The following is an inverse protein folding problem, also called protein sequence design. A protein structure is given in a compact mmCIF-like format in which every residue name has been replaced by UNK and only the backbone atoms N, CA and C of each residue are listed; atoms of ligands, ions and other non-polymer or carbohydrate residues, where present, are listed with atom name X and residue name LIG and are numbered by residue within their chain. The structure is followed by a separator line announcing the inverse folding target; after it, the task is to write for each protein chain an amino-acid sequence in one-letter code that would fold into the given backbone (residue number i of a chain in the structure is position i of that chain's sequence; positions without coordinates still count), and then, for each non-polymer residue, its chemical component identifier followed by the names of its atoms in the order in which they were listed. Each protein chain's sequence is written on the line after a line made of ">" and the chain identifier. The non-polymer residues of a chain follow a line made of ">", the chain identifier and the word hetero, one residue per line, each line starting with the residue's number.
data_IF_489906083145
#
_entry.id   IF_489906083145
#
_cell.length_a   1.000
_cell.length_b   1.000
_cell.length_c   1.000
_cell.angle_alpha   90.00
_cell.angle_beta   90.00
_cell.angle_gamma   90.00
#
_symmetry.space_group_name_H-M   'P 1'
#
loop_
_entity.id
_entity.type
_entity.pdbx_description
1 polymer ?
#
# COMPACT_ATOMS: atom_id res chain seq x y z
N UNK A 1 -5.47 -4.71 -12.38
CA UNK A 1 -4.87 -3.05 -12.65
C UNK A 1 -3.47 -2.62 -11.68
N UNK A 2 -3.42 -3.19 -10.27
CA UNK A 2 -2.55 -3.38 -9.31
C UNK A 2 -0.93 -3.29 -10.50
N UNK A 3 -0.93 -5.06 -10.30
CA UNK A 3 0.13 -5.44 -10.74
C UNK A 3 1.01 -4.30 -12.13
N UNK A 4 -0.54 -4.39 -12.89
CA UNK A 4 0.10 -3.80 -13.98
C UNK A 4 0.50 -2.12 -14.38
N UNK A 5 0.50 -1.53 -12.86
CA UNK A 5 1.11 -0.08 -12.23
C UNK A 5 2.16 -0.44 -11.68
N UNK A 6 2.30 -1.66 -11.03
CA UNK A 6 3.28 -1.66 -10.21
C UNK A 6 4.70 -2.20 -10.89
N UNK A 7 4.62 -3.35 -12.16
CA UNK A 7 5.42 -3.49 -12.92
C UNK A 7 6.35 -2.57 -13.48
N UNK A 8 6.05 -1.52 -13.81
CA UNK A 8 7.02 0.01 -14.67
C UNK A 8 7.71 0.32 -13.30
N UNK A 9 7.54 0.45 -12.36
CA UNK A 9 8.32 0.85 -11.40
C UNK A 9 8.83 0.09 -10.45
N UNK A 10 9.08 -1.01 -10.58
CA UNK A 10 9.96 -2.10 -9.44
C UNK A 10 11.45 -1.58 -9.48
N UNK A 11 11.84 -1.09 -10.22
CA UNK A 11 13.54 -0.52 -10.53
C UNK A 11 13.23 0.56 -9.34
N UNK A 12 12.37 1.71 -9.52
CA UNK A 12 12.33 2.54 -8.74
C UNK A 12 11.93 2.35 -7.44
N UNK A 13 11.13 1.24 -7.20
CA UNK A 13 10.51 1.26 -5.55
C UNK A 13 11.84 0.23 -5.33
N UNK A 14 13.03 -0.29 -5.85
CA UNK A 14 13.61 -0.85 -5.10
C UNK A 14 14.99 -0.27 -4.87
N UNK A 15 15.25 1.46 -5.78
CA UNK A 15 16.53 2.13 -5.30
C UNK A 15 15.41 3.49 -4.19
N UNK A 16 14.57 3.39 -4.20
CA UNK A 16 14.15 4.17 -2.96
C UNK A 16 13.49 3.47 -2.00
N UNK A 17 13.99 2.71 -0.87
CA UNK A 17 13.05 1.82 0.45
C UNK A 17 11.62 2.50 0.56
N UNK A 18 11.82 4.13 1.01
CA UNK A 18 10.74 4.59 1.65
C UNK A 18 9.40 5.06 0.51
N UNK A 19 9.55 4.50 -0.76
CA UNK A 19 8.91 4.92 -1.77
C UNK A 19 7.61 3.84 -2.12
N UNK A 20 6.39 4.58 -2.24
CA UNK A 20 5.12 4.05 -2.37
C UNK A 20 4.41 4.40 -3.21
N UNK A 21 3.61 3.43 -3.97
CA UNK A 21 2.89 3.61 -4.68
C UNK A 21 1.24 3.40 -4.64
N UNK A 22 0.07 4.50 -4.79
CA UNK A 22 -1.06 3.91 -4.59
C UNK A 22 -1.58 3.13 -5.39
N UNK A 23 -2.33 1.85 -4.77
CA UNK A 23 -2.87 0.44 -5.73
C UNK A 23 -4.10 0.91 -4.78
N UNK A 24 -5.36 0.31 -5.54
CA UNK A 24 -6.57 -0.54 -5.81
C UNK A 24 -6.35 -1.41 -4.51
N UNK A 25 -5.62 -2.44 -4.09
CA UNK A 25 -5.70 -2.78 -3.10
C UNK A 25 -4.32 -2.29 -2.26
N UNK A 26 -4.38 -1.33 -1.74
CA UNK A 26 -3.77 -0.34 -0.71
C UNK A 26 -2.32 0.22 -1.35
N UNK A 27 -1.69 0.90 -0.34
CA UNK A 27 -0.44 1.72 -1.02
C UNK A 27 0.84 0.60 -0.93
N UNK A 28 1.32 0.26 -1.47
CA UNK A 28 2.39 -0.89 -2.31
C UNK A 28 3.84 -0.18 -2.11
N UNK A 29 4.54 -1.04 -1.10
CA UNK A 29 6.22 -0.70 -1.52
C UNK A 29 6.59 -2.32 -1.87
N UNK A 30 7.78 -2.13 -1.41
CA UNK A 30 9.38 -3.46 -2.15
C UNK A 30 9.86 -3.42 -0.30
N UNK A 31 10.28 -4.72 0.03
CA UNK A 31 11.00 -4.62 1.36
C UNK A 31 12.21 -4.90 1.02
N UNK A 32 13.19 -5.28 1.37
CA UNK A 32 14.59 -5.55 1.14
C UNK A 32 14.98 -7.08 0.89
N UNK A 33 13.47 -8.14 0.97
CA UNK A 33 13.52 -9.43 0.29
C UNK A 33 12.88 -9.91 -0.75
N UNK A 34 12.65 -8.26 -1.80
CA UNK A 34 12.03 -8.45 -2.63
C UNK A 34 10.78 -8.59 -2.61
N UNK A 35 10.01 -8.67 -1.62
CA UNK A 35 8.80 -8.84 -1.70
C UNK A 35 7.48 -7.64 -1.53
N UNK A 36 6.38 -7.18 -2.22
CA UNK A 36 5.58 -6.37 -2.28
C UNK A 36 5.29 -6.83 -1.05
N UNK A 37 4.63 -5.09 -0.13
CA UNK A 37 4.55 -5.03 0.90
C UNK A 37 2.68 -3.99 0.69
N UNK A 38 1.93 -4.08 1.77
CA UNK A 38 0.60 -3.66 1.27
C UNK A 38 0.31 -2.87 2.45
N UNK A 39 0.04 -1.47 2.59
CA UNK A 39 -0.40 -0.48 3.77
C UNK A 39 -1.56 -0.70 3.20
N UNK A 40 -3.02 -0.88 4.39
CA UNK A 40 -4.16 -1.16 4.19
C UNK A 40 -4.53 -0.36 4.67
N UNK A 41 -5.80 0.67 4.42
CA UNK A 41 -6.82 1.48 5.43
C UNK A 41 -7.71 0.65 6.65
N UNK A 42 -8.02 1.15 8.13
CA UNK A 42 -8.71 0.36 8.24
C UNK A 42 -10.08 0.57 8.54
N UNK A 43 -10.94 0.43 8.84
CA UNK A 43 -12.09 0.69 9.10
C UNK A 43 -12.98 -0.12 10.36
N UNK A 44 -13.43 0.21 11.33
CA UNK A 44 -14.40 0.20 12.43
C UNK A 44 -15.93 0.39 11.72
N UNK A 45 -16.53 -0.88 12.42
CA UNK A 45 -18.21 -0.59 12.30
C UNK A 45 -18.47 0.11 13.73
N UNK A 46 -19.21 1.27 13.13
CA UNK A 46 -20.11 2.15 14.16
C UNK A 46 -21.56 2.42 13.77
N UNK A 47 -22.12 2.00 14.73
CA UNK A 47 -23.29 2.08 14.54
C UNK A 47 -23.91 1.06 13.08
N UNK A 48 -23.51 0.11 12.79
CA UNK A 48 -23.95 -0.28 12.13
C UNK A 48 -23.40 0.38 10.76
N UNK A 49 -22.34 1.44 10.73
CA UNK A 49 -21.70 1.85 9.19
C UNK A 49 -20.28 1.63 9.78
N UNK A 50 -19.81 1.44 8.54
CA UNK A 50 -17.97 1.70 8.05
C UNK A 50 -17.55 2.67 8.58
N UNK A 51 -16.70 2.86 9.46
CA UNK A 51 -15.83 4.16 9.35
C UNK A 51 -14.40 4.20 9.18
N UNK A 52 -13.86 4.75 8.56
CA UNK A 52 -12.17 4.51 8.02
C UNK A 52 -11.63 5.43 9.49
N UNK A 53 -10.81 4.22 9.58
CA UNK A 53 -9.56 5.18 10.58
C UNK A 53 -8.95 6.02 10.32
N UNK A 54 -8.19 6.54 10.56
CA UNK A 54 -6.82 7.15 10.07
C UNK A 54 -5.81 6.66 9.95
N UNK A 55 -4.75 6.45 8.83
CA UNK A 55 -3.72 5.73 8.57
C UNK A 55 -2.61 5.57 9.22
N UNK A 56 -2.50 4.56 9.98
CA UNK A 56 -1.78 3.87 10.86
C UNK A 56 -0.27 4.57 10.21
N UNK A 57 1.02 5.67 10.96
CA UNK A 57 1.95 5.37 10.56
C UNK A 57 2.67 4.28 10.65
N UNK A 58 3.82 4.05 9.96
CA UNK A 58 4.33 2.65 10.09
C UNK A 58 5.61 3.01 11.00
#
# INVERSE_FOLDING_TARGET
>A
MDAYRLAPRLAQLKAMPDSRIDGLSGSLSINPGRRVERQLPWAEFVDGKIQRLPDTAP
#
